data_IF_350053946809
#
_entry.id   IF_350053946809
#
_cell.length_a   1.000
_cell.length_b   1.000
_cell.length_c   1.000
_cell.angle_alpha   90.00
_cell.angle_beta   90.00
_cell.angle_gamma   90.00
#
_symmetry.space_group_name_H-M   'P 1'
#
loop_
_entity.id
_entity.type
_entity.pdbx_description
1 polymer ?
#
# COMPACT_ATOMS: atom_id res chain seq x y z
N UNK A 1 2.93 12.44 10.97
CA UNK A 1 2.48 10.87 11.51
C UNK A 1 0.53 10.98 10.30
N UNK A 2 0.70 9.31 9.91
CA UNK A 2 -0.19 9.35 8.86
C UNK A 2 -1.09 7.98 9.42
N UNK A 3 -1.80 8.17 10.32
CA UNK A 3 -2.66 7.01 10.86
C UNK A 3 -3.68 6.77 11.74
N UNK A 4 -4.99 6.39 11.56
CA UNK A 4 -6.11 6.50 12.19
C UNK A 4 -6.90 5.25 12.62
N UNK A 5 -7.26 4.50 13.64
CA UNK A 5 -8.41 3.73 14.35
C UNK A 5 -9.79 4.59 13.61
N UNK A 6 -10.62 3.46 13.61
CA UNK A 6 -11.85 3.48 13.30
C UNK A 6 -12.91 2.35 13.91
N UNK A 7 -13.30 2.69 15.00
CA UNK A 7 -14.18 1.87 15.75
C UNK A 7 -15.33 2.15 15.21
N UNK A 8 -15.92 0.48 14.60
CA UNK A 8 -17.12 0.24 13.75
C UNK A 8 -18.50 0.13 15.25
N UNK A 9 -19.58 0.84 14.61
CA UNK A 9 -20.76 0.96 15.86
C UNK A 9 -21.22 -0.58 15.65
N UNK A 10 -21.09 -1.55 15.29
CA UNK A 10 -21.11 -3.10 15.51
C UNK A 10 -20.21 -3.78 15.39
N UNK A 11 -19.77 -4.98 15.96
CA UNK A 11 -18.72 -5.56 15.25
C UNK A 11 -19.31 -6.10 14.26
N UNK A 12 -18.30 -6.40 13.21
CA UNK A 12 -17.99 -7.07 11.65
C UNK A 12 -18.19 -8.48 11.97
N UNK A 13 -19.70 -9.50 11.09
CA UNK A 13 -19.45 -10.78 11.45
C UNK A 13 -18.31 -10.76 10.32
N UNK A 14 -17.61 -12.33 11.10
CA UNK A 14 -16.64 -12.83 10.51
C UNK A 14 -16.85 -14.23 9.72
N UNK A 15 -15.97 -14.34 8.07
CA UNK A 15 -16.77 -15.40 7.36
C UNK A 15 -15.61 -15.28 6.53
N UNK A 16 -15.65 -16.59 5.37
CA UNK A 16 -14.86 -16.77 4.15
C UNK A 16 -14.22 -15.25 3.42
N UNK A 17 -15.56 -14.69 3.13
CA UNK A 17 -15.33 -13.15 2.52
C UNK A 17 -14.62 -11.73 3.11
N UNK A 18 -14.74 -11.67 4.69
CA UNK A 18 -14.52 -10.71 5.79
C UNK A 18 -14.10 -11.48 6.68
N UNK A 19 -12.59 -11.23 7.04
CA UNK A 19 -11.21 -10.82 7.97
C UNK A 19 -10.27 -9.98 8.23
N UNK A 20 -9.57 -10.05 9.42
CA UNK A 20 -8.99 -9.43 9.89
C UNK A 20 -7.51 -9.86 9.51
N UNK A 21 -6.46 -8.73 9.47
CA UNK A 21 -5.40 -8.87 9.13
C UNK A 21 -4.44 -8.57 10.64
N UNK A 22 -3.48 -9.53 10.46
CA UNK A 22 -3.08 -9.24 11.93
C UNK A 22 -1.75 -8.01 11.52
N UNK A 23 -1.29 -7.64 12.86
CA UNK A 23 -0.31 -6.62 12.86
C UNK A 23 0.96 -7.55 12.41
N UNK A 24 2.44 -6.23 12.15
CA UNK A 24 3.74 -7.12 11.82
C UNK A 24 3.89 -6.87 13.22
N UNK A 25 4.81 -8.19 13.38
CA UNK A 25 5.86 -8.35 14.71
C UNK A 25 6.89 -7.43 14.46
N UNK A 26 7.64 -7.40 13.21
CA UNK A 26 8.82 -6.50 12.95
C UNK A 26 8.88 -5.57 11.70
N UNK A 27 9.74 -4.67 10.96
CA UNK A 27 9.46 -4.45 10.07
C UNK A 27 10.13 -5.04 8.69
N UNK A 28 9.53 -4.74 7.66
CA UNK A 28 9.84 -5.90 6.92
C UNK A 28 11.11 -4.97 6.09
N UNK A 29 12.27 -6.37 5.55
CA UNK A 29 13.26 -5.42 4.98
C UNK A 29 13.28 -4.85 3.37
N UNK A 30 13.95 -4.37 2.40
CA UNK A 30 13.90 -3.86 1.50
C UNK A 30 14.02 -5.31 0.53
N UNK A 31 13.05 -5.01 -0.60
CA UNK A 31 12.83 -6.49 -1.49
C UNK A 31 11.82 -7.15 -0.96
N UNK A 32 11.36 -7.30 0.43
CA UNK A 32 9.97 -7.95 0.55
C UNK A 32 9.11 -7.21 -0.08
N UNK A 33 8.27 -8.41 -0.86
CA UNK A 33 6.96 -8.21 -1.69
C UNK A 33 5.85 -8.22 -1.09
N UNK A 34 4.99 -7.27 -1.40
CA UNK A 34 3.79 -6.68 -0.87
C UNK A 34 2.91 -6.50 -1.87
N UNK A 35 1.70 -7.36 -1.16
CA UNK A 35 0.52 -6.90 -2.33
C UNK A 35 -0.72 -5.80 -1.60
N UNK A 36 -0.52 -5.09 -2.55
CA UNK A 36 -0.87 -3.85 -2.25
C UNK A 36 -2.46 -3.87 -3.15
N UNK A 37 -3.71 -3.40 -2.75
CA UNK A 37 -5.15 -3.50 -3.23
C UNK A 37 -6.04 -2.47 -3.39
N UNK A 38 -6.75 -2.11 -3.82
CA UNK A 38 -7.49 -1.29 -3.93
C UNK A 38 -8.37 -0.71 -5.32
N UNK A 39 -9.45 0.31 -4.98
CA UNK A 39 -10.33 0.57 -5.91
C UNK A 39 -9.96 2.21 -6.84
N UNK A 40 -8.62 2.50 -6.17
CA UNK A 40 -7.87 3.81 -7.03
C UNK A 40 -7.96 4.15 -8.68
N UNK A 41 -7.79 5.28 -9.27
CA UNK A 41 -7.55 5.56 -10.29
C UNK A 41 -6.31 4.40 -10.85
N UNK A 42 -6.54 3.63 -12.23
CA UNK A 42 -5.88 2.97 -12.72
C UNK A 42 -5.79 3.73 -14.11
N UNK A 43 -5.39 5.16 -14.21
CA UNK A 43 -4.83 5.72 -15.51
C UNK A 43 -3.62 6.31 -15.50
N UNK A 44 -2.76 6.62 -16.48
CA UNK A 44 -1.43 7.46 -16.38
C UNK A 44 -2.29 8.57 -16.41
N UNK A 45 -3.09 8.91 -17.54
CA UNK A 45 -3.60 9.92 -17.95
C UNK A 45 -5.02 9.97 -17.59
N UNK A 46 -5.67 11.02 -17.43
CA UNK A 46 -7.07 11.04 -17.19
C UNK A 46 -7.92 10.21 -15.56
N UNK A 47 -9.08 9.71 -16.11
CA UNK A 47 -9.70 8.94 -14.85
C UNK A 47 -10.04 7.93 -15.42
N UNK A 48 -9.70 6.04 -14.33
CA UNK A 48 -10.42 5.67 -14.76
C UNK A 48 -10.38 4.95 -13.67
N UNK A 49 -11.46 4.84 -12.79
CA UNK A 49 -11.90 3.73 -11.65
C UNK A 49 -12.60 2.26 -11.35
N UNK A 50 -12.02 1.76 -11.42
CA UNK A 50 -12.39 -0.40 -11.71
C UNK A 50 -13.55 -0.42 -10.64
N UNK A 51 -14.65 -1.23 -11.20
CA UNK A 51 -15.64 -1.77 -10.82
C UNK A 51 -15.16 -2.77 -9.68
N UNK A 52 -14.00 -3.71 -10.28
CA UNK A 52 -13.29 -4.60 -9.53
C UNK A 52 -12.13 -4.22 -8.85
N UNK A 53 -12.01 -5.11 -7.60
CA UNK A 53 -10.87 -4.54 -6.44
C UNK A 53 -9.17 -4.96 -7.72
N UNK A 54 -8.48 -3.96 -7.52
CA UNK A 54 -7.61 -4.22 -8.11
C UNK A 54 -5.89 -5.01 -7.06
N UNK A 55 -5.63 -5.70 -7.97
CA UNK A 55 -4.33 -5.38 -6.46
C UNK A 55 -2.69 -5.23 -7.57
N UNK A 56 -1.76 -5.19 -6.89
CA UNK A 56 -0.09 -4.82 -7.24
C UNK A 56 0.49 -5.84 -6.68
N UNK A 57 1.70 -6.24 -6.82
CA UNK A 57 2.72 -7.16 -5.83
C UNK A 57 3.88 -6.13 -6.34
N UNK A 58 4.47 -5.57 -5.50
CA UNK A 58 5.54 -4.88 -5.37
C UNK A 58 6.46 -4.98 -4.23
N UNK A 59 7.89 -4.27 -4.85
CA UNK A 59 8.48 -4.82 -3.52
C UNK A 59 8.83 -3.88 -2.84
N UNK A 60 9.48 -4.10 -1.31
CA UNK A 60 9.60 -2.47 -0.93
C UNK A 60 10.85 -1.97 -0.95
N UNK A 61 11.18 -0.86 -1.96
CA UNK A 61 12.55 -0.18 -1.99
C UNK A 61 13.56 -0.05 -0.61
N UNK A 62 14.63 0.60 -1.15
CA UNK A 62 15.75 0.92 0.09
C UNK A 62 15.57 2.26 0.70
N UNK A 63 15.67 2.47 1.95
CA UNK A 63 15.14 3.36 2.03
C UNK A 63 16.42 4.55 1.53
N UNK A 64 17.22 3.93 1.08
CA UNK A 64 18.26 5.40 0.35
C UNK A 64 17.53 5.76 -1.15
N UNK A 65 17.29 4.83 -1.59
CA UNK A 65 16.02 4.92 -3.02
C UNK A 65 15.22 5.92 -2.93
N UNK A 66 14.42 5.59 -1.69
CA UNK A 66 12.98 6.39 -1.23
C UNK A 66 13.22 7.77 -0.76
N UNK A 67 14.63 8.07 0.29
CA UNK A 67 14.86 9.54 -0.10
C UNK A 67 15.14 10.18 -1.12
N UNK A 68 16.12 9.51 -2.11
CA UNK A 68 16.27 10.11 -3.09
C UNK A 68 15.15 10.53 -3.65
N UNK A 69 14.13 9.78 -4.19
CA UNK A 69 13.27 10.19 -5.43
C UNK A 69 12.17 11.34 -4.73
N UNK A 70 12.13 11.39 -3.12
CA UNK A 70 11.09 12.33 -2.69
C UNK A 70 12.48 13.29 -2.51
N UNK A 71 13.39 13.48 -2.54
CA UNK A 71 14.42 14.76 -2.25
C UNK A 71 14.36 14.93 -0.44
N UNK A 72 14.48 13.72 -0.08
CA UNK A 72 14.73 13.55 1.59
C UNK A 72 13.39 13.90 2.40
N UNK A 73 12.26 14.18 1.97
CA UNK A 73 10.82 14.00 2.19
C UNK A 73 10.55 13.10 3.42
N UNK A 74 10.58 12.19 2.82
CA UNK A 74 10.91 10.62 3.39
C UNK A 74 11.36 10.59 5.09
N UNK A 75 10.37 10.64 6.08
CA UNK A 75 10.82 10.40 7.45
C UNK A 75 10.91 8.64 7.96
N UNK A 76 11.07 9.09 9.32
CA UNK A 76 11.44 7.44 9.84
C UNK A 76 10.11 6.24 10.21
N UNK A 77 8.94 6.95 9.73
CA UNK A 77 7.71 6.47 9.97
C UNK A 77 7.10 5.75 8.60
N UNK A 78 7.69 6.09 7.61
CA UNK A 78 7.61 5.96 5.98
C UNK A 78 8.56 4.81 5.64
N UNK A 79 8.15 4.17 4.29
CA UNK A 79 8.85 3.24 3.64
C UNK A 79 8.20 3.49 2.12
N UNK A 80 8.95 3.21 1.15
CA UNK A 80 8.52 3.03 0.13
C UNK A 80 8.37 1.69 -0.77
N UNK A 81 6.96 1.53 -1.74
CA UNK A 81 7.07 0.31 -2.38
C UNK A 81 6.75 0.54 -3.84
N UNK A 82 7.04 0.12 -4.89
CA UNK A 82 6.74 0.13 -5.83
C UNK A 82 8.13 -0.10 -7.09
N UNK A 83 8.31 0.44 -8.07
CA UNK A 83 9.34 0.02 -9.05
C UNK A 83 10.34 1.00 -9.12
N UNK A 84 10.93 1.49 -9.47
CA UNK A 84 11.54 2.52 -9.70
C UNK A 84 11.18 3.32 -11.33
N UNK A 85 10.95 2.09 -11.93
CA UNK A 85 10.77 2.31 -13.59
C UNK A 85 9.84 2.88 -13.74
N UNK A 86 9.60 3.96 -14.52
CA UNK A 86 8.02 4.29 -14.58
C UNK A 86 6.68 3.60 -14.82
N UNK A 87 5.40 2.98 -14.36
CA UNK A 87 4.89 3.12 -15.01
C UNK A 87 3.73 2.17 -14.45
N UNK A 88 3.99 1.87 -13.25
CA UNK A 88 3.07 0.81 -12.10
C UNK A 88 2.94 1.28 -10.93
N UNK A 89 3.04 3.13 -10.46
CA UNK A 89 2.65 3.82 -9.32
C UNK A 89 1.19 3.78 -9.21
N UNK A 90 1.01 3.74 -7.49
CA UNK A 90 0.05 4.34 -7.00
C UNK A 90 -0.28 5.85 -7.10
N UNK A 91 -1.21 6.24 -8.01
CA UNK A 91 -1.46 7.39 -8.25
C UNK A 91 -2.66 8.40 -7.17
N UNK A 92 -2.05 9.48 -6.95
CA UNK A 92 -2.63 10.98 -5.65
C UNK A 92 -4.42 10.65 -5.60
N UNK A 93 -4.86 9.46 -6.00
CA UNK A 93 -6.55 9.64 -6.49
C UNK A 93 -7.18 8.57 -5.76
N UNK A 94 -7.81 8.90 -4.49
CA UNK A 94 -8.93 8.17 -3.72
C UNK A 94 -8.95 6.80 -3.42
N UNK A 95 -7.99 6.38 -3.45
CA UNK A 95 -7.48 4.49 -2.99
C UNK A 95 -7.71 4.46 -1.61
N UNK A 96 -8.71 3.48 -1.41
CA UNK A 96 -8.79 2.38 -0.13
C UNK A 96 -7.38 1.85 -0.16
N UNK A 97 -6.06 1.96 -0.14
CA UNK A 97 -5.71 1.12 0.29
C UNK A 97 -5.24 0.11 0.83
N UNK A 98 -5.62 -1.01 1.29
CA UNK A 98 -5.00 -2.00 2.15
C UNK A 98 -3.54 -2.68 1.52
N UNK A 99 -2.21 -2.75 1.93
CA UNK A 99 -0.97 -3.29 1.94
C UNK A 99 -0.86 -4.42 2.82
N UNK A 100 -0.62 -5.92 2.57
CA UNK A 100 -0.13 -6.91 3.26
C UNK A 100 1.47 -6.89 2.44
N UNK A 101 2.15 -6.93 3.50
CA UNK A 101 4.18 -7.62 2.89
C UNK A 101 3.82 -9.23 3.15
N UNK A 102 4.53 -10.18 2.34
CA UNK A 102 4.83 -11.15 2.64
C UNK A 102 5.94 -10.98 2.71
N UNK A 103 6.89 -11.23 3.92
CA UNK A 103 8.51 -11.84 4.06
C UNK A 103 8.13 -13.21 3.75
N UNK A 104 8.85 -13.70 2.97
CA UNK A 104 9.34 -14.93 2.16
C UNK A 104 10.50 -15.17 3.29
#
# INVERSE_FOLDING_TARGET
IDIMLIKLSKPATLNSYVRTVSLASSCAAAGTRCLISGWGNTSSSGSNYPDRLRCLDAPILSDSSCRTAYCGQITHNMFCSGFVERGKDSWRGGAVVSGVCVGR
#
